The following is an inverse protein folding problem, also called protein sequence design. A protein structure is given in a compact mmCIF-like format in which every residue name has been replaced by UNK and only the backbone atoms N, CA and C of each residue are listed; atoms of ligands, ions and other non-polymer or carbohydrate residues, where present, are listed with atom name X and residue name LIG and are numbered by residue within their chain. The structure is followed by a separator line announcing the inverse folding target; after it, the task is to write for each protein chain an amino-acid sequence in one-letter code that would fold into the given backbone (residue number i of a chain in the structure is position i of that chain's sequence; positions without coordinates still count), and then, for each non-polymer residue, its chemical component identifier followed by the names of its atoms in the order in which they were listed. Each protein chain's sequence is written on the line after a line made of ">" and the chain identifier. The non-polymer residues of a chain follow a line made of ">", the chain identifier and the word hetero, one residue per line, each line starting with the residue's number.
data_IF_029262987361
#
_entry.id   IF_029262987361
#
_cell.length_a   1.000
_cell.length_b   1.000
_cell.length_c   1.000
_cell.angle_alpha   90.00
_cell.angle_beta   90.00
_cell.angle_gamma   90.00
#
_symmetry.space_group_name_H-M   'P 1'
#
loop_
_entity.id
_entity.type
_entity.pdbx_description
1 polymer ?
#
# COMPACT_ATOMS: atom_id res chain seq x y z
N UNK A 1 -16.78 22.64 -20.17
CA UNK A 1 -16.25 21.09 -20.14
C UNK A 1 -15.35 21.05 -20.01
N UNK A 2 -15.28 20.76 -18.28
CA UNK A 2 -14.25 20.51 -17.70
C UNK A 2 -14.02 19.59 -16.45
N UNK A 3 -15.40 17.93 -16.94
CA UNK A 3 -15.19 17.44 -15.54
C UNK A 3 -14.86 16.27 -15.69
N UNK A 4 -14.24 16.05 -17.02
CA UNK A 4 -14.05 14.56 -17.45
C UNK A 4 -12.97 13.90 -16.22
N UNK A 5 -12.06 14.33 -15.92
CA UNK A 5 -10.61 14.03 -15.18
C UNK A 5 -10.62 14.08 -13.58
N UNK A 6 -11.36 14.26 -13.01
CA UNK A 6 -11.63 14.51 -11.34
C UNK A 6 -11.61 12.98 -11.11
N UNK A 7 -10.39 12.60 -10.46
CA UNK A 7 -10.01 11.06 -9.73
C UNK A 7 -10.67 11.34 -8.61
N UNK A 8 -11.55 10.43 -7.49
CA UNK A 8 -12.36 10.58 -6.27
C UNK A 8 -10.36 10.46 -5.65
N UNK A 9 -10.04 11.30 -5.01
CA UNK A 9 -9.49 11.28 -4.27
C UNK A 9 -9.73 11.11 -3.09
N UNK A 10 -10.77 11.42 -2.27
CA UNK A 10 -11.65 11.27 -0.87
C UNK A 10 -11.82 10.16 -1.00
N UNK A 11 -12.51 8.79 -2.07
CA UNK A 11 -13.03 7.15 -1.77
C UNK A 11 -11.32 6.92 -2.35
N UNK A 12 -10.60 7.37 -3.01
CA UNK A 12 -8.85 6.69 -2.76
C UNK A 12 -8.30 6.61 -1.79
N UNK A 13 -8.73 7.41 -0.74
CA UNK A 13 -7.90 7.49 0.18
C UNK A 13 -8.71 6.66 1.13
N UNK A 14 -9.83 6.35 1.42
CA UNK A 14 -10.70 6.08 2.66
C UNK A 14 -10.44 4.46 2.05
N UNK A 15 -10.37 4.07 1.34
CA UNK A 15 -9.95 2.77 0.48
C UNK A 15 -8.21 2.28 0.96
N UNK A 16 -7.71 3.51 0.54
CA UNK A 16 -6.26 2.83 0.91
C UNK A 16 -6.36 2.75 2.63
N UNK A 17 -6.55 3.42 3.23
CA UNK A 17 -6.89 3.68 5.04
C UNK A 17 -7.21 2.09 5.49
N UNK A 18 -8.47 2.30 5.21
CA UNK A 18 -9.08 0.85 5.14
C UNK A 18 -8.19 -0.27 4.48
N UNK A 19 -7.30 -0.38 3.78
CA UNK A 19 -6.82 -1.58 3.33
C UNK A 19 -5.39 -1.87 4.44
N UNK A 20 -4.53 -0.37 4.19
CA UNK A 20 -3.88 -0.43 5.09
C UNK A 20 -3.68 -1.09 6.79
N UNK A 21 -4.96 -0.51 7.07
CA UNK A 21 -6.03 -1.14 8.87
C UNK A 21 -6.06 -2.58 8.58
N UNK A 22 -6.68 -3.35 7.43
CA UNK A 22 -6.37 -4.70 7.27
C UNK A 22 -5.77 -5.40 7.21
N UNK A 23 -4.03 -4.69 6.58
CA UNK A 23 -2.73 -5.38 6.57
C UNK A 23 -1.83 -5.41 7.44
N UNK A 24 -2.59 -4.24 8.75
CA UNK A 24 -1.85 -4.35 10.58
C UNK A 24 -2.58 -5.40 10.81
N UNK A 25 -4.03 -5.36 10.78
CA UNK A 25 -4.45 -6.96 11.45
C UNK A 25 -4.29 -7.90 11.01
N UNK A 26 -3.69 -8.06 9.19
CA UNK A 26 -2.96 -9.21 9.07
C UNK A 26 -2.09 -9.69 9.89
N UNK A 27 -0.88 -8.21 9.87
CA UNK A 27 0.05 -8.78 9.76
C UNK A 27 0.73 -8.82 11.47
N UNK A 28 -0.53 -8.00 12.51
CA UNK A 28 -0.82 -8.94 14.12
C UNK A 28 -1.01 -10.63 14.04
N UNK A 29 -2.02 -10.75 13.21
CA UNK A 29 -2.42 -12.04 13.47
C UNK A 29 -1.42 -12.89 12.70
N UNK A 30 -0.65 -12.89 12.28
CA UNK A 30 0.50 -13.63 11.43
C UNK A 30 1.85 -13.46 12.60
N UNK A 31 2.16 -12.27 13.12
CA UNK A 31 3.01 -12.22 14.43
C UNK A 31 2.60 -13.15 15.24
N UNK A 32 0.71 -13.12 15.66
CA UNK A 32 0.42 -13.69 17.13
C UNK A 32 0.66 -15.77 16.89
N UNK A 33 0.32 -15.85 15.53
CA UNK A 33 0.40 -17.36 15.25
C UNK A 33 2.13 -17.88 15.44
N UNK A 34 2.62 -16.95 14.93
CA UNK A 34 3.82 -17.42 14.73
C UNK A 34 5.10 -17.48 16.33
N UNK A 35 4.78 -16.58 17.12
CA UNK A 35 4.56 -16.95 18.33
C UNK A 35 3.89 -17.58 19.42
N UNK A 36 2.81 -18.39 18.97
CA UNK A 36 2.26 -19.41 19.45
C UNK A 36 3.34 -20.74 19.06
N UNK A 37 3.38 -20.90 17.44
CA UNK A 37 4.43 -21.86 16.70
C UNK A 37 5.61 -22.39 17.47
N UNK A 38 6.23 -21.39 17.68
CA UNK A 38 7.29 -21.24 18.65
C UNK A 38 7.32 -21.40 19.83
N UNK A 39 6.39 -21.40 20.76
CA UNK A 39 6.12 -21.42 22.03
C UNK A 39 5.50 -23.03 22.09
N UNK A 40 5.21 -23.47 21.09
CA UNK A 40 4.82 -25.17 20.63
C UNK A 40 6.05 -25.80 20.79
N UNK A 41 7.13 -25.29 19.68
CA UNK A 41 8.50 -25.81 19.73
C UNK A 41 9.29 -25.96 20.39
N UNK A 42 8.85 -24.91 21.42
CA UNK A 42 9.98 -24.65 22.59
C UNK A 42 9.30 -25.80 23.86
N UNK A 43 8.03 -26.03 23.97
CA UNK A 43 7.53 -27.35 24.67
C UNK A 43 7.42 -28.75 24.39
N UNK A 44 8.03 -28.71 22.60
CA UNK A 44 8.55 -29.76 21.97
C UNK A 44 9.98 -29.99 22.02
N UNK A 45 10.63 -28.91 22.61
CA UNK A 45 12.65 -29.16 22.87
C UNK A 45 12.79 -30.53 23.45
N UNK A 46 12.31 -31.41 24.30
CA UNK A 46 12.58 -32.41 24.91
C UNK A 46 12.68 -33.60 24.23
N UNK A 47 11.57 -34.09 23.17
CA UNK A 47 11.59 -34.48 22.10
C UNK A 47 11.71 -34.02 20.11
N UNK A 48 12.86 -34.55 20.16
CA UNK A 48 13.73 -33.89 18.99
C UNK A 48 12.53 -34.59 17.82
N UNK A 49 12.23 -35.60 17.66
CA UNK A 49 11.95 -36.23 16.12
C UNK A 49 10.10 -35.58 16.55
N UNK A 50 9.58 -35.38 17.65
CA UNK A 50 7.92 -34.41 17.86
C UNK A 50 8.49 -32.99 17.33
N UNK A 51 9.81 -32.08 17.20
CA UNK A 51 10.07 -30.84 17.37
C UNK A 51 10.35 -30.64 15.62
N UNK A 52 10.66 -32.33 15.17
CA UNK A 52 11.33 -32.12 13.56
C UNK A 52 10.14 -32.76 12.66
N UNK A 53 8.84 -33.16 13.42
CA UNK A 53 7.56 -33.14 12.94
C UNK A 53 6.45 -32.23 12.11
N UNK A 54 6.87 -31.27 13.82
CA UNK A 54 5.67 -30.65 13.61
C UNK A 54 6.58 -29.49 12.85
N UNK A 55 8.12 -28.97 13.14
CA UNK A 55 8.31 -27.66 11.79
C UNK A 55 8.28 -28.66 10.54
N UNK A 56 8.20 -29.49 10.06
CA UNK A 56 8.01 -29.69 8.55
C UNK A 56 6.50 -29.57 8.52
N UNK A 57 5.49 -29.74 9.46
CA UNK A 57 4.19 -29.37 9.01
C UNK A 57 4.05 -27.75 9.32
N UNK A 58 4.66 -26.87 9.77
CA UNK A 58 4.41 -25.57 10.09
C UNK A 58 5.40 -24.21 9.25
N UNK A 59 6.68 -25.21 8.86
CA UNK A 59 7.69 -24.10 8.23
C UNK A 59 6.91 -23.77 6.99
N UNK A 60 6.83 -24.20 6.00
CA UNK A 60 5.91 -23.82 4.97
C UNK A 60 4.84 -23.30 5.22
N UNK A 61 4.36 -23.00 5.84
CA UNK A 61 3.00 -22.22 6.25
C UNK A 61 3.43 -20.76 6.92
N UNK A 62 5.02 -20.98 7.69
CA UNK A 62 5.17 -19.73 8.59
C UNK A 62 6.15 -19.08 7.13
N UNK A 63 6.91 -19.39 6.18
CA UNK A 63 7.42 -19.22 5.36
C UNK A 63 6.48 -18.34 4.19
N UNK A 64 5.20 -19.22 4.02
CA UNK A 64 4.19 -18.61 3.01
C UNK A 64 3.37 -17.17 4.01
N UNK A 65 3.14 -17.25 5.07
CA UNK A 65 2.35 -16.45 5.48
C UNK A 65 3.34 -14.81 5.66
N UNK A 66 5.02 -14.84 6.09
CA UNK A 66 5.56 -13.70 5.93
C UNK A 66 5.44 -13.54 4.98
N UNK A 67 5.51 -14.38 4.29
CA UNK A 67 5.84 -13.49 2.68
C UNK A 67 4.36 -12.79 1.95
N UNK A 68 3.22 -13.41 2.20
CA UNK A 68 2.39 -12.83 2.26
C UNK A 68 1.69 -11.16 2.94
N UNK A 69 2.22 -11.29 4.23
CA UNK A 69 2.29 -9.56 4.95
C UNK A 69 3.38 -8.96 4.27
N UNK A 70 5.01 -9.50 3.81
CA UNK A 70 5.85 -8.46 2.95
C UNK A 70 5.01 -8.11 1.98
N UNK A 71 4.74 -8.80 0.94
CA UNK A 71 3.86 -8.45 -0.18
C UNK A 71 3.07 -7.39 0.19
N UNK A 72 2.10 -7.79 0.64
CA UNK A 72 0.90 -6.61 1.30
C UNK A 72 1.67 -5.14 1.35
N UNK A 73 2.66 -5.28 2.83
CA UNK A 73 3.02 -4.07 2.49
C UNK A 73 3.91 -3.49 1.49
N UNK A 74 4.74 -3.92 0.42
CA UNK A 74 5.34 -3.72 -0.74
C UNK A 74 3.99 -3.02 -1.99
N UNK A 75 2.89 -3.63 -2.31
CA UNK A 75 1.63 -3.64 -2.53
C UNK A 75 1.03 -1.79 -2.11
N UNK A 76 0.90 -1.90 -0.64
CA UNK A 76 0.13 -0.76 -0.19
C UNK A 76 1.65 0.43 -0.34
N UNK A 77 3.01 0.20 -0.41
CA UNK A 77 3.88 0.85 -0.14
C UNK A 77 4.25 1.69 -1.78
N UNK A 78 3.75 0.63 -2.94
CA UNK A 78 3.53 1.14 -4.60
C UNK A 78 2.15 2.13 -4.81
N UNK A 79 1.31 1.42 -3.99
CA UNK A 79 0.07 2.51 -4.47
C UNK A 79 0.22 3.87 -3.64
N UNK A 80 0.88 3.96 -2.74
CA UNK A 80 1.16 5.51 -2.00
C UNK A 80 2.39 6.41 -2.58
N UNK A 81 3.29 5.81 -3.61
CA UNK A 81 4.14 6.17 -3.91
C UNK A 81 3.38 6.51 -5.87
N UNK A 82 2.40 6.13 -5.92
CA UNK A 82 1.43 6.06 -7.23
C UNK A 82 0.46 7.15 -7.31
N UNK A 83 0.38 7.50 -5.73
CA UNK A 83 -0.69 8.65 -5.33
C UNK A 83 -0.21 9.93 -5.46
N UNK A 84 1.23 9.73 -4.74
CA UNK A 84 1.66 10.77 -4.32
C UNK A 84 2.73 11.55 -5.94
N UNK A 85 2.60 10.95 -6.82
CA UNK A 85 3.41 10.97 -8.29
C UNK A 85 2.17 11.92 -9.15
N UNK A 86 0.70 11.36 -8.83
CA UNK A 86 -0.48 11.61 -9.16
C UNK A 86 -0.62 13.12 -8.96
N UNK A 87 -0.85 13.38 -7.58
CA UNK A 87 -0.99 14.64 -6.95
C UNK A 87 0.14 15.72 -7.55
N UNK A 88 1.41 15.33 -7.36
CA UNK A 88 2.27 16.49 -7.73
C UNK A 88 1.92 16.48 -9.41
N UNK A 89 1.96 15.85 -10.27
CA UNK A 89 1.14 15.86 -11.96
C UNK A 89 0.60 16.78 -11.76
N UNK A 90 -0.68 16.57 -10.93
CA UNK A 90 -2.20 16.95 -10.76
C UNK A 90 -2.01 19.11 -10.41
N UNK A 91 -0.71 18.97 -9.78
CA UNK A 91 -0.42 20.41 -9.28
C UNK A 91 0.01 21.12 -10.11
N UNK A 92 1.26 20.09 -11.18
CA UNK A 92 1.99 20.54 -12.02
C UNK A 92 1.53 21.25 -13.40
N UNK A 93 0.28 20.68 -13.52
CA UNK A 93 -1.03 20.84 -14.45
C UNK A 93 -1.51 22.59 -14.05
N UNK A 94 -2.02 22.14 -12.95
CA UNK A 94 -2.66 23.34 -12.37
C UNK A 94 -2.15 24.51 -12.39
N UNK A 95 -0.74 24.56 -12.62
CA UNK A 95 0.18 25.73 -12.67
C UNK A 95 0.35 26.43 -13.80
N UNK A 96 0.58 25.29 -14.70
CA UNK A 96 0.97 25.38 -15.87
C UNK A 96 -0.33 25.52 -17.03
N UNK A 97 -1.23 25.13 -16.33
CA UNK A 97 -2.86 25.70 -16.72
C UNK A 97 -3.28 27.52 -16.91
N UNK A 98 -2.78 27.40 -15.63
CA UNK A 98 -2.94 29.28 -14.71
C UNK A 98 -1.93 30.13 -15.31
N UNK A 99 -0.82 29.39 -16.16
CA UNK A 99 0.25 30.54 -16.53
C UNK A 99 0.16 30.39 -17.77
N UNK A 100 -0.32 29.36 -18.51
CA UNK A 100 -0.90 29.53 -20.04
C UNK A 100 -2.18 30.70 -20.25
N UNK A 101 -2.93 30.94 -18.87
CA UNK A 101 -4.19 31.37 -19.03
C UNK A 101 -4.16 32.91 -18.59
N UNK A 102 -2.79 33.28 -18.02
CA UNK A 102 -2.25 34.58 -18.08
C UNK A 102 -1.45 35.25 -19.43
N UNK A 103 -1.03 34.07 -19.81
CA UNK A 103 0.19 35.00 -20.89
C UNK A 103 -0.98 34.80 -22.24
N UNK A 104 -2.16 34.29 -21.84
CA UNK A 104 -3.65 34.63 -23.28
C UNK A 104 -4.13 35.79 -23.31
N UNK A 105 -4.07 36.26 -21.62
CA UNK A 105 -4.82 37.58 -21.68
C UNK A 105 -4.08 38.71 -21.76
N UNK A 106 -2.91 38.93 -22.70
CA UNK A 106 -2.13 40.52 -22.90
C UNK A 106 -2.31 40.31 -24.58
N UNK A 107 -2.56 38.98 -25.17
CA UNK A 107 -2.93 39.79 -26.52
C UNK A 107 -3.72 40.63 -26.81
N UNK A 108 -3.97 41.62 -26.97
CA UNK A 108 -4.89 42.77 -27.08
C UNK A 108 -4.93 42.64 -29.07
N UNK A 109 -5.77 41.85 -29.40
CA UNK A 109 -5.96 41.68 -30.36
C UNK A 109 -6.83 42.98 -31.03
N UNK A 110 -5.57 44.28 -31.45
CA UNK A 110 -5.87 45.19 -32.38
C UNK A 110 -6.66 44.62 -33.80
N UNK A 111 -7.64 44.92 -33.94
CA UNK A 111 -8.41 44.44 -35.24
C UNK A 111 -8.62 46.16 -35.83
N UNK A 112 -7.78 46.23 -36.76
CA UNK A 112 -7.66 47.08 -37.96
C UNK A 112 -8.58 47.56 -38.63
#
# INVERSE_FOLDING_TARGET
>A
MAERYAIDVTGFLDLAARTAQRMDTLTEAVFGVLSVVREIQDAMAPAPDLARAFARAVDSWVERATALAEHGGAVLAAAERAVAEYVRADAAMAIDTERAAQTRGHGRWRVS
#
